data_IF_012213929592
#
_entry.id   IF_012213929592
#
_cell.length_a   1.000
_cell.length_b   1.000
_cell.length_c   1.000
_cell.angle_alpha   90.00
_cell.angle_beta   90.00
_cell.angle_gamma   90.00
#
_symmetry.space_group_name_H-M   'P 1'
#
loop_
_entity.id
_entity.type
_entity.pdbx_description
1 polymer ?
#
# COMPACT_ATOMS: atom_id res chain seq x y z
N UNK A 1 12.49 0.57 -21.58
CA UNK A 1 11.19 1.02 -20.81
C UNK A 1 11.28 0.46 -19.42
N UNK A 2 12.27 0.41 -19.12
CA UNK A 2 12.34 -0.46 -17.73
C UNK A 2 12.25 -0.06 -16.36
N UNK A 3 12.63 0.84 -15.94
CA UNK A 3 12.91 1.98 -14.58
C UNK A 3 11.36 2.08 -14.12
N UNK A 4 10.42 2.88 -15.29
CA UNK A 4 9.24 3.22 -14.58
C UNK A 4 8.24 2.08 -14.09
N UNK A 5 8.08 0.66 -14.44
CA UNK A 5 7.78 -0.34 -14.21
C UNK A 5 8.18 -0.75 -12.87
N UNK A 6 9.70 -0.97 -12.55
CA UNK A 6 10.09 -0.99 -11.50
C UNK A 6 9.78 -0.32 -10.10
N UNK A 7 9.91 0.97 -10.47
CA UNK A 7 9.22 2.28 -9.79
C UNK A 7 8.30 1.97 -9.21
N UNK A 8 6.95 1.53 -10.03
CA UNK A 8 5.73 1.05 -9.58
C UNK A 8 5.49 0.22 -8.47
N UNK A 9 6.34 -1.01 -9.16
CA UNK A 9 6.43 -2.17 -8.15
C UNK A 9 6.58 -1.99 -6.70
N UNK A 10 8.42 -1.19 -7.03
CA UNK A 10 8.57 -0.75 -5.52
C UNK A 10 7.74 0.03 -4.75
N UNK A 11 6.96 0.66 -4.78
CA UNK A 11 6.50 2.07 -4.46
C UNK A 11 5.39 1.12 -4.00
N UNK A 12 4.29 0.44 -4.73
CA UNK A 12 3.96 -0.42 -4.33
C UNK A 12 3.82 -1.25 -2.89
N UNK A 13 4.96 -2.18 -3.31
CA UNK A 13 5.67 -3.07 -2.19
C UNK A 13 5.96 -2.34 -0.86
N UNK A 14 6.19 -0.99 -1.04
CA UNK A 14 7.36 -0.07 -0.22
C UNK A 14 5.99 0.13 0.70
N UNK A 15 4.67 0.95 0.14
CA UNK A 15 3.61 1.17 0.84
C UNK A 15 2.63 -0.49 1.44
N UNK A 16 2.85 -1.59 0.89
CA UNK A 16 2.33 -2.72 1.52
C UNK A 16 3.06 -2.82 3.13
N UNK A 17 4.39 -2.33 2.75
CA UNK A 17 5.49 -2.36 4.06
C UNK A 17 4.91 -1.91 5.46
N UNK A 18 4.96 -0.44 4.86
CA UNK A 18 4.37 0.90 5.54
C UNK A 18 2.79 0.19 6.39
N UNK A 19 2.31 0.13 5.29
CA UNK A 19 1.00 -0.07 6.26
C UNK A 19 0.70 -1.44 7.25
N UNK A 20 1.76 -2.51 7.06
CA UNK A 20 1.98 -3.83 8.21
C UNK A 20 2.98 -3.08 8.92
N UNK A 21 3.55 -2.18 9.29
CA UNK A 21 4.43 -1.72 10.23
C UNK A 21 3.94 -0.83 11.15
N UNK A 22 3.08 0.52 10.48
CA UNK A 22 2.03 1.46 11.05
C UNK A 22 1.27 0.43 11.83
N UNK A 23 0.25 -0.36 11.17
CA UNK A 23 -0.66 -1.46 11.91
C UNK A 23 0.26 -1.68 13.48
N UNK A 24 1.40 -2.47 12.72
CA UNK A 24 1.92 -2.93 13.96
C UNK A 24 2.12 -2.04 15.27
N UNK A 25 2.90 -1.24 14.90
CA UNK A 25 3.08 -0.11 15.88
C UNK A 25 2.10 -0.02 16.75
N UNK A 26 1.10 0.65 15.81
CA UNK A 26 0.15 1.21 16.63
C UNK A 26 -0.57 0.65 17.55
N UNK A 27 -1.38 -0.65 16.65
CA UNK A 27 -2.17 -1.63 17.59
C UNK A 27 -1.60 -2.71 18.23
N UNK A 28 0.01 -3.54 18.10
CA UNK A 28 0.30 -4.06 18.79
C UNK A 28 1.32 -3.52 20.10
N UNK A 29 2.04 -2.61 19.29
CA UNK A 29 3.64 -1.70 20.35
C UNK A 29 2.26 -0.28 20.88
N UNK A 30 1.23 -0.03 20.76
CA UNK A 30 0.31 1.55 21.44
C UNK A 30 1.30 2.40 20.95
N UNK A 31 1.68 2.11 19.84
CA UNK A 31 2.70 3.76 19.15
C UNK A 31 1.44 4.21 18.09
N UNK A 32 0.13 4.96 19.20
CA UNK A 32 -0.51 5.14 18.25
C UNK A 32 -0.54 6.21 17.27
N UNK A 33 0.44 7.31 17.63
CA UNK A 33 1.19 8.17 16.42
C UNK A 33 1.21 7.81 15.12
N UNK A 34 1.48 6.44 14.96
CA UNK A 34 1.42 6.19 13.15
C UNK A 34 0.62 5.37 12.92
N UNK A 35 -1.18 5.54 13.38
CA UNK A 35 -2.20 5.58 12.52
C UNK A 35 -2.46 7.23 11.84
N UNK A 36 -1.97 7.82 12.50
CA UNK A 36 -2.18 9.26 11.59
C UNK A 36 -1.44 9.38 9.83
N UNK A 37 -0.25 8.31 9.76
CA UNK A 37 -0.27 7.70 7.95
C UNK A 37 -0.71 7.00 7.95
N UNK A 38 -1.14 5.97 8.28
CA UNK A 38 -2.37 5.08 7.48
C UNK A 38 -3.16 5.37 6.25
N UNK A 39 -4.17 6.45 6.71
CA UNK A 39 -4.99 6.89 5.64
C UNK A 39 -4.19 7.05 4.28
N UNK A 40 -3.00 7.81 4.23
CA UNK A 40 -2.37 8.19 3.54
C UNK A 40 -2.00 7.32 2.18
N UNK A 41 -1.19 6.68 3.21
CA UNK A 41 -0.86 4.72 2.74
C UNK A 41 -1.55 4.57 2.04
N UNK A 42 -3.01 3.89 2.70
CA UNK A 42 -4.06 3.47 1.99
C UNK A 42 -5.02 4.43 0.85
N UNK A 43 -4.37 5.79 0.48
CA UNK A 43 -4.85 6.39 -0.44
C UNK A 43 -3.83 6.09 -1.69
N UNK A 44 -2.35 6.27 -1.30
CA UNK A 44 -1.24 5.82 -2.43
C UNK A 44 -1.18 4.30 -2.61
N UNK A 45 -2.08 3.42 -1.84
CA UNK A 45 -2.07 1.99 -2.49
C UNK A 45 -3.30 2.09 -3.46
N UNK A 46 -4.30 2.17 -3.23
CA UNK A 46 -5.60 2.71 -4.20
C UNK A 46 -5.03 2.92 -5.37
N UNK A 47 -4.30 4.42 -5.55
CA UNK A 47 -3.75 4.61 -6.30
C UNK A 47 -2.96 3.91 -7.24
N UNK A 48 -1.75 3.11 -6.54
CA UNK A 48 -1.07 2.08 -7.19
C UNK A 48 -1.82 1.07 -8.08
N UNK A 49 -3.02 0.44 -7.26
CA UNK A 49 -3.45 -0.49 -7.60
C UNK A 49 -4.71 -0.34 -8.43
N UNK A 50 -5.33 1.13 -9.14
CA UNK A 50 -6.05 1.63 -10.34
C UNK A 50 -5.18 1.62 -11.44
N UNK A 51 -3.22 1.14 -11.54
CA UNK A 51 -2.70 1.48 -12.22
C UNK A 51 -2.47 -0.16 -13.57
N UNK A 52 -2.67 -0.04 -14.78
CA UNK A 52 -2.51 -1.35 -15.58
C UNK A 52 -1.40 -2.19 -15.28
N UNK A 53 -0.42 -1.80 -15.01
CA UNK A 53 0.42 -2.32 -14.29
C UNK A 53 -0.29 -4.02 -13.53
N UNK A 54 -0.91 -3.26 -12.60
CA UNK A 54 -1.73 -4.36 -11.55
C UNK A 54 -3.43 -5.11 -12.22
N UNK A 55 -3.48 -4.53 -13.65
CA UNK A 55 -4.52 -5.54 -13.79
C UNK A 55 -4.67 -7.03 -13.88
N UNK A 56 -3.75 -8.14 -14.42
CA UNK A 56 -3.56 -9.11 -13.73
C UNK A 56 -4.51 -9.94 -12.39
N UNK A 57 -3.68 -9.08 -11.16
CA UNK A 57 -3.94 -9.34 -9.95
C UNK A 57 -5.18 -8.58 -9.59
N UNK A 58 -6.83 -9.39 -9.79
CA UNK A 58 -7.60 -8.70 -9.94
C UNK A 58 -8.16 -9.13 -8.04
N UNK A 59 -7.50 -9.98 -7.45
CA UNK A 59 -8.10 -9.98 -6.31
C UNK A 59 -7.60 -9.29 -5.61
N UNK A 60 -6.63 -9.50 -5.68
CA UNK A 60 -5.68 -7.82 -4.73
C UNK A 60 -6.16 -6.52 -5.04
N UNK A 61 -6.48 -6.21 -6.51
CA UNK A 61 -7.31 -5.06 -7.00
C UNK A 61 -8.43 -4.90 -6.26
N UNK A 62 -9.24 -5.84 -5.60
CA UNK A 62 -10.58 -5.87 -4.62
C UNK A 62 -10.23 -5.90 -3.37
N UNK A 63 -9.05 -6.55 -2.78
CA UNK A 63 -8.81 -6.51 -1.41
C UNK A 63 -8.38 -4.67 -1.19
N UNK A 64 -7.57 -4.65 -1.96
CA UNK A 64 -7.05 -3.22 -1.63
C UNK A 64 -8.49 -2.00 -1.53
N UNK A 65 -9.80 -2.17 -2.38
CA UNK A 65 -10.67 -1.33 -2.98
C UNK A 65 -11.66 -1.38 -1.33
N UNK A 66 -11.37 -2.88 -0.64
CA UNK A 66 -12.71 -2.72 0.49
C UNK A 66 -11.44 -2.05 1.99
N UNK A 67 -10.25 -1.84 1.60
CA UNK A 67 -9.44 -1.24 2.79
C UNK A 67 -10.03 0.56 2.71
#
# INVERSE_FOLDING_TARGET
SDFRTHYRIIGFQRNLQILGAFSFLSRVKGKTYFETYIPEAVKNLKGWAAHDLFKPYRHLRKLIKEL
#
